data_IF_215230415718
#
_entry.id   IF_215230415718
#
_cell.length_a   1.000
_cell.length_b   1.000
_cell.length_c   1.000
_cell.angle_alpha   90.00
_cell.angle_beta   90.00
_cell.angle_gamma   90.00
#
_symmetry.space_group_name_H-M   'P 1'
#
loop_
_entity.id
_entity.type
_entity.pdbx_description
1 polymer ?
#
# COMPACT_ATOMS: atom_id res chain seq x y z
N UNK A 1 0.18 22.92 9.36
CA UNK A 1 1.68 23.06 10.01
C UNK A 1 2.27 23.16 8.37
N UNK A 2 3.38 24.50 8.21
CA UNK A 2 4.12 24.63 6.64
C UNK A 2 4.64 23.56 6.77
N UNK A 3 4.57 23.02 5.11
CA UNK A 3 6.19 21.95 5.34
C UNK A 3 7.27 22.41 5.26
N UNK A 4 8.26 22.30 6.31
CA UNK A 4 9.55 22.97 6.60
C UNK A 4 10.51 22.05 5.61
N UNK A 5 10.16 21.20 5.13
CA UNK A 5 11.25 20.28 4.42
C UNK A 5 10.95 20.51 3.07
N UNK A 6 11.60 20.53 2.28
CA UNK A 6 11.59 20.80 0.65
C UNK A 6 11.51 18.84 0.32
N UNK A 7 10.48 18.64 -0.48
CA UNK A 7 10.47 17.41 -1.18
C UNK A 7 11.02 16.96 -2.17
N UNK A 8 11.58 15.83 -2.78
CA UNK A 8 11.89 15.83 -4.28
C UNK A 8 10.30 14.90 -4.79
N UNK A 9 10.14 15.23 -5.82
CA UNK A 9 9.30 14.32 -6.60
C UNK A 9 9.75 13.80 -7.63
N UNK A 10 9.52 12.20 -8.14
CA UNK A 10 9.70 11.57 -9.10
C UNK A 10 8.70 11.59 -9.52
N UNK A 11 8.79 11.43 -11.27
CA UNK A 11 7.56 11.94 -12.43
C UNK A 11 7.46 10.45 -13.24
N UNK A 12 7.62 9.51 -13.44
CA UNK A 12 6.95 8.90 -14.70
C UNK A 12 6.24 9.14 -15.46
N UNK A 13 6.03 10.44 -16.82
CA UNK A 13 5.20 10.80 -17.88
C UNK A 13 4.39 9.89 -18.44
N UNK A 14 3.59 9.89 -18.58
CA UNK A 14 2.45 9.00 -19.50
C UNK A 14 2.36 10.00 -20.87
N UNK A 15 1.29 9.86 -21.46
CA UNK A 15 1.23 10.50 -22.61
C UNK A 15 0.98 12.22 -22.35
N UNK A 16 0.76 13.21 -22.79
CA UNK A 16 0.61 14.15 -22.56
C UNK A 16 1.16 14.85 -21.43
N UNK A 17 1.96 14.76 -20.71
CA UNK A 17 2.41 15.45 -19.58
C UNK A 17 2.90 16.72 -19.77
N UNK A 18 1.96 17.37 -19.17
CA UNK A 18 2.20 19.34 -18.78
C UNK A 18 3.23 19.80 -18.71
N UNK A 19 4.29 19.01 -19.01
CA UNK A 19 6.19 19.48 -18.10
C UNK A 19 5.96 21.10 -17.96
N UNK A 20 5.73 21.90 -18.76
CA UNK A 20 5.52 23.45 -18.24
C UNK A 20 4.71 23.76 -17.28
N UNK A 21 4.05 22.87 -16.67
CA UNK A 21 3.54 22.93 -15.55
C UNK A 21 4.54 22.91 -14.20
N UNK A 22 5.63 22.07 -14.45
CA UNK A 22 6.23 22.04 -13.18
C UNK A 22 6.84 22.97 -12.65
N UNK A 23 7.61 24.04 -13.40
CA UNK A 23 7.79 25.21 -12.35
C UNK A 23 6.88 25.73 -11.12
N UNK A 24 5.68 25.56 -11.88
CA UNK A 24 4.46 26.38 -10.91
C UNK A 24 4.44 24.84 -9.66
N UNK A 25 4.36 23.38 -10.06
CA UNK A 25 4.25 22.60 -9.26
C UNK A 25 5.08 22.51 -8.27
N UNK A 26 6.63 23.33 -8.53
CA UNK A 26 7.80 23.08 -7.47
C UNK A 26 7.28 23.94 -6.84
N UNK A 27 6.44 25.24 -7.19
CA UNK A 27 6.73 26.70 -6.34
C UNK A 27 5.32 26.08 -5.49
N UNK A 28 4.16 25.77 -5.76
CA UNK A 28 2.90 25.11 -5.16
C UNK A 28 3.08 24.31 -3.93
N UNK A 29 4.12 23.48 -4.42
CA UNK A 29 4.36 22.03 -3.37
C UNK A 29 5.57 22.23 -2.49
N UNK A 30 6.33 23.40 -2.80
CA UNK A 30 7.69 23.53 -1.76
C UNK A 30 8.96 22.01 -2.75
N UNK A 31 8.89 21.95 -3.42
CA UNK A 31 9.97 21.12 -4.18
C UNK A 31 11.30 21.25 -4.11
N UNK A 32 12.30 20.52 -3.95
CA UNK A 32 13.98 20.75 -3.78
C UNK A 32 14.18 20.58 -5.39
N UNK A 33 13.26 19.19 -5.95
CA UNK A 33 13.62 18.89 -7.36
C UNK A 33 11.96 18.42 -8.11
N UNK A 34 12.24 18.40 -9.16
CA UNK A 34 11.15 17.16 -9.98
C UNK A 34 12.46 16.43 -10.83
N UNK A 35 12.04 15.02 -10.91
CA UNK A 35 12.89 14.18 -11.92
C UNK A 35 11.92 13.32 -12.53
N UNK A 36 12.22 12.84 -13.79
CA UNK A 36 11.61 12.07 -14.19
C UNK A 36 12.32 10.55 -14.65
N UNK A 37 11.22 9.84 -14.21
CA UNK A 37 11.61 8.20 -14.19
C UNK A 37 11.28 7.46 -14.72
N UNK A 38 11.77 6.47 -15.29
CA UNK A 38 10.81 5.37 -16.41
C UNK A 38 10.62 3.84 -15.75
N UNK A 39 10.90 3.94 -14.09
CA UNK A 39 10.57 2.18 -13.46
C UNK A 39 9.60 3.18 -12.48
N UNK A 40 8.96 2.63 -11.40
CA UNK A 40 8.23 2.70 -9.90
C UNK A 40 9.18 2.56 -9.32
N UNK A 41 8.99 4.18 -8.57
CA UNK A 41 10.32 4.06 -7.46
C UNK A 41 9.92 3.30 -5.99
N UNK A 42 10.52 2.29 -5.34
CA UNK A 42 10.72 1.70 -4.44
C UNK A 42 10.78 3.09 -3.24
N UNK A 43 10.32 2.41 -1.91
CA UNK A 43 10.94 3.30 -0.90
C UNK A 43 9.86 4.63 -1.01
N UNK A 44 8.88 5.02 -1.41
CA UNK A 44 8.23 6.09 -1.98
C UNK A 44 6.72 6.22 -1.67
N UNK A 45 6.14 7.46 -1.63
CA UNK A 45 4.38 7.52 -1.47
C UNK A 45 4.67 7.72 -2.70
N UNK A 46 3.68 6.77 -3.90
CA UNK A 46 3.50 6.65 -4.80
C UNK A 46 1.81 7.28 -5.20
N UNK A 47 1.64 7.76 -6.28
CA UNK A 47 0.18 7.86 -6.79
C UNK A 47 0.09 7.79 -8.53
N UNK A 48 -0.91 7.48 -8.89
CA UNK A 48 -1.50 7.42 -10.56
C UNK A 48 -1.75 8.71 -10.63
N UNK A 49 -2.28 8.98 -11.61
CA UNK A 49 -3.16 9.94 -12.11
C UNK A 49 -3.21 10.02 -13.98
N UNK A 50 -4.50 9.59 -14.18
CA UNK A 50 -4.06 8.92 -15.72
C UNK A 50 -3.05 8.24 -16.13
N UNK A 51 -2.62 8.82 -16.96
CA UNK A 51 -1.23 7.90 -17.55
C UNK A 51 0.17 8.19 -16.62
N UNK A 52 0.02 9.00 -15.30
CA UNK A 52 1.26 9.70 -14.98
C UNK A 52 1.28 8.78 -14.00
N UNK A 53 2.44 8.63 -13.21
CA UNK A 53 2.93 7.98 -11.86
C UNK A 53 3.68 8.83 -11.50
N UNK A 54 3.45 9.37 -9.86
CA UNK A 54 4.06 10.75 -9.22
C UNK A 54 4.82 9.72 -8.10
N UNK A 55 5.78 10.03 -7.59
CA UNK A 55 6.64 9.32 -6.85
C UNK A 55 7.29 10.13 -5.73
N UNK A 56 6.71 10.31 -3.88
CA UNK A 56 7.68 10.90 -3.33
C UNK A 56 8.49 10.26 -2.35
N UNK A 57 9.97 10.17 -2.54
CA UNK A 57 11.08 9.41 -1.83
C UNK A 57 10.15 9.81 -0.61
N UNK A 58 10.60 8.65 0.39
CA UNK A 58 10.78 8.77 1.76
C UNK A 58 11.89 9.93 2.23
N UNK A 59 11.70 10.65 3.30
CA UNK A 59 12.47 11.80 3.58
C UNK A 59 13.43 11.55 4.69
N UNK A 60 14.59 11.74 5.22
CA UNK A 60 15.47 10.87 6.26
C UNK A 60 14.82 10.93 7.67
N UNK A 61 13.73 11.34 7.79
CA UNK A 61 12.97 11.07 9.05
C UNK A 61 12.15 9.96 9.24
N UNK A 62 11.85 9.08 7.92
CA UNK A 62 10.71 8.38 7.76
C UNK A 62 11.66 6.96 8.03
N UNK A 63 11.55 6.26 8.81
CA UNK A 63 11.92 5.23 9.47
C UNK A 63 11.07 3.92 9.02
N UNK A 64 11.38 3.59 8.19
CA UNK A 64 11.33 2.68 7.05
C UNK A 64 11.06 1.49 7.77
N UNK A 65 12.19 1.03 8.85
CA UNK A 65 12.11 -0.41 9.38
C UNK A 65 11.41 -0.54 10.25
N UNK A 66 10.78 0.78 10.99
CA UNK A 66 9.67 0.77 12.05
C UNK A 66 8.23 0.60 11.47
N UNK A 67 8.09 1.43 10.10
CA UNK A 67 7.03 1.07 9.23
C UNK A 67 6.80 -0.19 8.91
N UNK A 68 7.91 -0.91 8.48
CA UNK A 68 8.42 -2.08 7.92
C UNK A 68 7.43 -3.19 9.35
N UNK A 69 8.28 -2.82 10.19
CA UNK A 69 8.05 -3.81 11.85
C UNK A 69 6.50 -3.71 11.77
N UNK A 70 5.93 -2.69 12.04
CA UNK A 70 4.78 -2.14 12.04
C UNK A 70 3.53 -2.92 11.33
N UNK A 71 4.01 -2.96 10.08
CA UNK A 71 2.95 -3.66 8.86
C UNK A 71 3.70 -4.92 8.71
N UNK A 72 4.59 -6.14 8.78
CA UNK A 72 5.23 -6.79 9.27
C UNK A 72 3.84 -7.38 10.56
N UNK A 73 3.83 -6.88 11.68
CA UNK A 73 3.40 -7.25 12.69
C UNK A 73 1.33 -7.62 12.04
N UNK A 74 1.23 -6.59 11.41
CA UNK A 74 -0.33 -6.37 11.12
C UNK A 74 -0.31 -7.70 10.22
N UNK A 75 0.25 -8.02 9.40
CA UNK A 75 0.40 -9.42 8.28
C UNK A 75 0.34 -10.47 9.19
N UNK A 76 1.37 -10.34 10.16
CA UNK A 76 1.10 -11.82 11.13
C UNK A 76 0.02 -11.78 11.61
N UNK A 77 -0.81 -10.94 12.23
CA UNK A 77 -2.00 -10.74 12.38
C UNK A 77 -2.76 -11.48 12.06
N UNK A 78 -2.87 -10.80 10.61
CA UNK A 78 -4.43 -11.21 9.41
C UNK A 78 -4.26 -12.30 9.17
N UNK A 79 -3.02 -13.14 8.78
CA UNK A 79 -2.19 -14.31 8.89
C UNK A 79 -2.66 -15.31 9.63
N UNK A 80 -2.38 -15.20 11.07
CA UNK A 80 -3.12 -15.60 12.02
C UNK A 80 -4.39 -15.87 12.46
N UNK A 81 -4.98 -15.30 11.55
CA UNK A 81 -6.78 -14.77 11.82
C UNK A 81 -7.23 -15.71 10.52
N UNK A 82 -6.57 -15.61 9.28
CA UNK A 82 -6.74 -16.39 8.21
C UNK A 82 -7.02 -18.44 8.65
N UNK A 83 -5.69 -18.46 9.60
CA UNK A 83 -5.18 -19.81 9.69
C UNK A 83 -6.47 -20.12 10.52
N UNK A 84 -6.83 -19.83 11.58
CA UNK A 84 -8.21 -19.65 12.74
C UNK A 84 -9.68 -20.05 11.91
N UNK A 85 -9.65 -19.55 10.66
CA UNK A 85 -11.11 -19.15 10.01
C UNK A 85 -11.10 -20.37 8.55
N UNK A 86 -9.70 -20.45 8.33
CA UNK A 86 -9.38 -21.76 7.29
C UNK A 86 -9.61 -23.11 8.24
N UNK A 87 -9.04 -23.35 9.38
CA UNK A 87 -9.10 -24.66 10.40
C UNK A 87 -10.24 -24.80 10.77
N UNK A 88 -11.36 -23.70 10.82
CA UNK A 88 -12.66 -24.02 11.03
C UNK A 88 -13.44 -25.00 9.46
N UNK A 89 -13.17 -23.88 8.46
CA UNK A 89 -13.84 -24.40 6.69
C UNK A 89 -13.09 -25.46 6.85
N UNK A 90 -11.67 -25.86 7.04
CA UNK A 90 -11.05 -27.45 6.59
C UNK A 90 -11.94 -28.56 7.30
N UNK A 91 -12.73 -28.07 8.55
CA UNK A 91 -13.17 -29.19 9.29
C UNK A 91 -14.86 -29.60 8.73
N UNK A 92 -15.41 -30.62 7.99
CA UNK A 92 -15.64 -31.20 7.50
C UNK A 92 -17.13 -31.71 8.49
N UNK A 93 -17.28 -31.43 9.71
CA UNK A 93 -17.77 -31.62 10.90
C UNK A 93 -18.55 -30.31 11.20
N UNK A 94 -18.07 -29.46 10.93
CA UNK A 94 -18.25 -27.73 11.06
C UNK A 94 -19.40 -27.34 9.59
N UNK A 95 -18.28 -27.65 8.74
CA UNK A 95 -19.31 -27.65 7.50
C UNK A 95 -20.52 -27.94 7.29
N UNK A 96 -20.63 -29.31 7.91
CA UNK A 96 -21.81 -29.82 7.93
C UNK A 96 -23.08 -29.80 8.60
N UNK A 97 -22.19 -29.50 9.76
CA UNK A 97 -22.88 -29.58 10.97
C UNK A 97 -23.16 -28.33 11.93
N UNK A 98 -22.46 -27.21 11.29
CA UNK A 98 -22.96 -25.86 11.56
C UNK A 98 -24.02 -24.86 10.35
N UNK A 99 -24.75 -24.24 11.29
CA UNK A 99 -26.11 -23.17 10.84
C UNK A 99 -25.48 -22.65 9.39
N UNK A 100 -25.91 -22.88 8.12
CA UNK A 100 -25.44 -21.96 6.82
C UNK A 100 -25.06 -20.72 7.15
N UNK A 101 -25.46 -19.75 7.88
CA UNK A 101 -25.39 -18.61 7.88
C UNK A 101 -23.77 -18.27 9.06
N UNK A 102 -23.73 -19.04 9.79
CA UNK A 102 -22.14 -19.82 10.25
C UNK A 102 -21.13 -20.04 9.48
N UNK A 103 -21.29 -20.86 8.30
CA UNK A 103 -20.24 -21.17 7.49
C UNK A 103 -20.17 -20.11 6.38
N UNK A 104 -21.02 -19.45 6.23
CA UNK A 104 -20.87 -18.22 4.87
C UNK A 104 -20.65 -17.01 5.91
N UNK A 105 -20.63 -16.37 7.28
CA UNK A 105 -19.87 -15.83 7.52
C UNK A 105 -18.46 -15.96 7.78
N UNK A 106 -18.03 -17.17 8.04
CA UNK A 106 -16.58 -18.02 8.30
C UNK A 106 -15.93 -17.11 6.93
N UNK A 107 -16.57 -17.75 6.04
CA UNK A 107 -16.39 -17.24 4.37
C UNK A 107 -16.05 -16.16 4.09
N UNK A 108 -17.15 -15.33 3.92
CA UNK A 108 -16.55 -13.80 4.40
C UNK A 108 -15.43 -13.24 4.75
N UNK A 109 -15.57 -13.76 6.37
CA UNK A 109 -13.85 -13.88 7.07
C UNK A 109 -12.75 -14.26 6.32
N UNK A 110 -12.80 -15.15 5.60
CA UNK A 110 -11.71 -15.70 5.09
C UNK A 110 -11.50 -14.95 3.87
N UNK A 111 -12.46 -14.22 3.31
CA UNK A 111 -12.32 -13.39 1.53
C UNK A 111 -11.48 -12.03 2.51
N UNK A 112 -12.25 -11.42 3.18
CA UNK A 112 -12.12 -10.28 3.78
C UNK A 112 -10.28 -10.14 4.21
N UNK A 113 -10.26 -11.28 5.14
CA UNK A 113 -8.69 -11.41 5.29
C UNK A 113 -7.45 -11.76 4.28
N UNK A 114 -8.36 -12.39 3.36
CA UNK A 114 -7.25 -12.58 2.40
C UNK A 114 -7.09 -10.96 1.41
N UNK A 115 -7.95 -10.43 1.15
CA UNK A 115 -7.91 -9.10 0.39
C UNK A 115 -6.99 -8.06 1.47
N UNK A 116 -6.94 -7.92 3.15
CA UNK A 116 -6.43 -7.42 3.93
C UNK A 116 -5.28 -7.56 3.72
N UNK A 117 -4.81 -9.12 3.40
CA UNK A 117 -3.45 -9.36 3.51
C UNK A 117 -2.77 -9.24 2.36
N UNK A 118 -3.08 -9.31 1.17
CA UNK A 118 -3.00 -8.87 -0.43
C UNK A 118 -2.10 -7.08 -0.44
N UNK A 119 -3.07 -6.42 0.37
CA UNK A 119 -3.15 -4.89 0.33
C UNK A 119 -1.70 -4.73 1.53
N UNK A 120 -1.73 -5.58 2.87
CA UNK A 120 -0.57 -5.62 3.74
C UNK A 120 0.53 -6.07 2.83
N UNK A 121 0.82 -6.96 1.98
CA UNK A 121 1.74 -7.51 1.34
C UNK A 121 2.46 -6.44 0.25
N UNK A 122 1.16 -5.65 -0.28
CA UNK A 122 1.84 -5.03 -1.44
C UNK A 122 2.27 -3.70 -0.88
N UNK A 123 1.90 -3.46 0.59
CA UNK A 123 2.64 -2.27 1.38
C UNK A 123 3.92 -2.56 1.60
N UNK A 124 3.87 -4.03 1.94
CA UNK A 124 5.66 -4.23 2.60
C UNK A 124 6.25 -4.27 1.19
N UNK A 125 5.77 -5.22 0.32
CA UNK A 125 6.78 -4.75 -0.88
C UNK A 125 7.19 -2.81 -1.43
N UNK A 126 6.01 -2.08 -1.45
CA UNK A 126 6.57 -0.79 -1.25
C UNK A 126 7.62 0.04 -0.70
N UNK A 127 7.65 -0.84 0.74
CA UNK A 127 8.56 -0.65 1.91
C UNK A 127 10.15 -0.86 1.28
N UNK A 128 10.22 -1.87 0.25
CA UNK A 128 11.22 -2.57 -0.12
C UNK A 128 12.23 -2.50 -0.82
#
# INVERSE_FOLDING_TARGET
>A
MPNKEKLELKVQPGEGYPAHLEPWIAHLTNLSSIEHVTEKVKGAFGFVQGTHRFSVPFGEGFDIDAERAKVQKDLDYQQGFLRSVRGKLSNEKFVNGAPEQVVENERKKEADALAKIAVLEEKLADLG
#
